data_IF_785900565095
#
_entry.id   IF_785900565095
#
_cell.length_a   1.000
_cell.length_b   1.000
_cell.length_c   1.000
_cell.angle_alpha   90.00
_cell.angle_beta   90.00
_cell.angle_gamma   90.00
#
_symmetry.space_group_name_H-M   'P 1'
#
loop_
_entity.id
_entity.type
_entity.pdbx_description
1 polymer ?
#
# COMPACT_ATOMS: atom_id res chain seq x y z
N UNK A 1 68.14 3.09 -26.40
CA UNK A 1 67.66 4.50 -25.48
C UNK A 1 66.90 5.05 -26.37
N UNK A 2 65.56 5.25 -26.70
CA UNK A 2 64.76 5.80 -28.16
C UNK A 2 64.39 7.34 -26.63
N UNK A 3 64.70 8.40 -27.68
CA UNK A 3 64.64 9.79 -27.45
C UNK A 3 62.94 10.11 -27.89
N UNK A 4 62.17 10.19 -26.74
CA UNK A 4 60.54 11.55 -27.24
C UNK A 4 60.90 12.55 -27.85
N UNK A 5 60.85 12.30 -28.82
CA UNK A 5 60.98 13.74 -29.51
C UNK A 5 59.61 14.47 -29.42
N UNK A 6 59.57 15.31 -28.38
CA UNK A 6 58.80 16.88 -28.38
C UNK A 6 58.66 17.08 -29.63
N UNK A 7 57.25 17.07 -30.17
CA UNK A 7 56.46 17.88 -31.22
C UNK A 7 56.01 19.14 -30.50
N UNK A 8 56.64 19.70 -31.11
CA UNK A 8 56.91 21.43 -30.54
C UNK A 8 55.09 21.67 -31.79
N UNK A 9 54.14 21.96 -31.23
CA UNK A 9 53.02 22.56 -31.73
C UNK A 9 53.19 24.05 -31.65
N UNK A 10 52.97 24.60 -32.82
CA UNK A 10 52.40 25.88 -32.83
C UNK A 10 51.64 26.41 -32.09
N UNK A 11 51.73 28.25 -31.61
CA UNK A 11 50.70 28.60 -30.97
C UNK A 11 49.08 28.38 -30.87
N UNK A 12 48.85 28.51 -32.58
CA UNK A 12 47.56 27.85 -33.09
C UNK A 12 46.75 26.38 -32.68
N UNK A 13 47.97 25.31 -32.47
CA UNK A 13 47.57 24.24 -32.72
C UNK A 13 47.13 23.80 -31.02
N UNK A 14 47.73 24.35 -30.21
CA UNK A 14 48.15 24.66 -28.54
C UNK A 14 46.34 25.21 -28.58
N UNK A 15 46.00 25.84 -28.75
CA UNK A 15 44.63 26.62 -29.02
C UNK A 15 43.85 25.76 -29.38
N UNK A 16 43.95 24.94 -30.55
CA UNK A 16 42.93 23.98 -31.15
C UNK A 16 42.92 22.78 -30.11
N UNK A 17 43.96 22.13 -29.18
CA UNK A 17 43.82 21.69 -28.31
C UNK A 17 43.11 21.38 -27.05
N UNK A 18 43.05 22.31 -26.96
CA UNK A 18 42.87 23.48 -25.43
C UNK A 18 41.24 24.00 -25.91
N UNK A 19 40.50 24.04 -26.75
CA UNK A 19 39.30 23.99 -27.28
C UNK A 19 38.52 22.53 -27.46
N UNK A 20 39.38 21.69 -28.11
CA UNK A 20 38.93 20.42 -28.20
C UNK A 20 38.58 20.17 -26.57
N UNK A 21 39.51 19.97 -25.74
CA UNK A 21 39.90 19.11 -24.07
C UNK A 21 38.21 19.70 -24.01
N UNK A 22 38.57 21.56 -23.48
CA UNK A 22 37.30 21.82 -22.86
C UNK A 22 35.82 21.60 -23.59
N UNK A 23 35.48 21.65 -25.03
CA UNK A 23 34.35 20.65 -25.77
C UNK A 23 34.01 19.54 -25.12
N UNK A 24 35.13 18.66 -25.00
CA UNK A 24 35.08 17.47 -24.61
C UNK A 24 34.55 17.21 -23.00
N UNK A 25 35.50 18.07 -22.28
CA UNK A 25 34.81 18.34 -20.60
C UNK A 25 33.70 19.27 -20.81
N UNK A 26 33.27 19.54 -21.61
CA UNK A 26 31.62 20.29 -21.72
C UNK A 26 30.48 19.05 -21.76
N UNK A 27 31.31 18.64 -22.87
CA UNK A 27 30.13 17.17 -23.41
C UNK A 27 29.95 16.17 -22.19
N UNK A 28 31.27 15.56 -21.32
CA UNK A 28 31.36 14.87 -20.29
C UNK A 28 30.48 15.19 -19.16
N UNK A 29 30.47 16.60 -19.02
CA UNK A 29 29.54 17.19 -17.50
C UNK A 29 28.00 17.45 -17.83
N UNK A 30 27.86 17.40 -19.02
CA UNK A 30 26.54 17.46 -19.67
C UNK A 30 26.26 16.21 -19.02
N UNK A 31 26.73 15.05 -20.08
CA UNK A 31 25.99 13.85 -19.92
C UNK A 31 26.10 13.07 -18.58
N UNK A 32 27.21 13.47 -17.63
CA UNK A 32 27.44 13.62 -16.35
C UNK A 32 25.60 13.50 -15.30
N UNK A 33 25.41 15.14 -15.75
CA UNK A 33 24.24 15.44 -15.35
C UNK A 33 23.42 14.98 -15.53
N UNK A 34 23.10 14.56 -16.88
CA UNK A 34 21.78 13.67 -17.17
C UNK A 34 21.52 12.75 -16.85
N UNK A 35 22.76 11.84 -16.60
CA UNK A 35 23.06 10.33 -15.85
C UNK A 35 22.57 10.71 -14.58
N UNK A 36 22.97 11.98 -13.22
CA UNK A 36 22.49 12.08 -12.23
C UNK A 36 21.44 12.67 -12.02
N UNK A 37 20.47 13.37 -13.31
CA UNK A 37 19.27 13.77 -12.92
C UNK A 37 17.84 12.71 -12.99
N UNK A 38 18.39 11.61 -14.12
CA UNK A 38 17.50 10.37 -14.36
C UNK A 38 16.46 9.75 -13.29
N UNK A 39 17.22 9.40 -12.41
CA UNK A 39 17.07 8.81 -11.00
C UNK A 39 16.11 9.85 -10.14
N UNK A 40 16.40 11.16 -9.78
CA UNK A 40 15.51 12.05 -9.44
C UNK A 40 14.37 12.07 -9.76
N UNK A 41 13.98 12.21 -11.69
CA UNK A 41 12.70 12.75 -12.08
C UNK A 41 12.36 11.15 -12.11
N UNK A 42 12.87 9.92 -11.78
CA UNK A 42 12.09 8.69 -11.82
C UNK A 42 11.44 8.69 -10.13
N UNK A 43 11.95 9.05 -9.50
CA UNK A 43 11.47 8.65 -8.04
C UNK A 43 10.16 9.67 -7.92
N UNK A 44 10.42 11.26 -8.36
CA UNK A 44 9.60 12.29 -8.39
C UNK A 44 8.09 11.57 -9.12
N UNK A 45 8.56 10.96 -10.71
CA UNK A 45 7.33 10.62 -11.32
C UNK A 45 6.57 9.32 -11.25
N UNK A 46 7.09 8.64 -9.87
CA UNK A 46 6.91 7.44 -9.28
C UNK A 46 6.00 8.16 -7.77
N UNK A 47 6.52 8.73 -7.21
CA UNK A 47 6.06 9.51 -6.37
C UNK A 47 4.56 10.00 -6.32
N UNK A 48 4.44 10.85 -7.43
CA UNK A 48 3.66 11.49 -8.29
C UNK A 48 2.32 10.74 -8.43
N UNK A 49 2.56 9.68 -9.00
CA UNK A 49 1.82 8.38 -9.87
C UNK A 49 1.15 7.71 -8.68
N UNK A 50 1.75 7.35 -7.65
CA UNK A 50 1.56 6.51 -6.39
C UNK A 50 0.50 7.86 -5.74
N UNK A 51 0.35 9.24 -5.46
CA UNK A 51 -0.23 9.72 -5.14
C UNK A 51 -1.62 9.87 -5.67
N UNK A 52 -1.62 10.19 -7.19
CA UNK A 52 -2.48 9.92 -7.51
C UNK A 52 -3.30 8.76 -7.77
N UNK A 53 -2.92 8.09 -7.76
CA UNK A 53 -3.66 6.63 -7.94
C UNK A 53 -4.17 6.53 -6.30
N UNK A 54 -3.42 6.63 -5.34
CA UNK A 54 -3.89 6.53 -4.25
C UNK A 54 -5.03 7.30 -3.71
N UNK A 55 -5.24 8.50 -4.36
CA UNK A 55 -6.37 9.54 -4.07
C UNK A 55 -7.62 8.93 -4.99
N UNK A 56 -7.55 8.44 -6.47
CA UNK A 56 -7.95 7.86 -7.08
C UNK A 56 -8.81 6.23 -6.41
N UNK A 57 -8.44 5.68 -5.87
CA UNK A 57 -8.41 4.38 -4.99
C UNK A 57 -9.84 4.38 -4.19
N UNK A 58 -9.11 5.77 -3.02
CA UNK A 58 -9.54 6.45 -1.49
C UNK A 58 -10.80 6.91 -2.67
N UNK A 59 -10.99 7.52 -3.49
CA UNK A 59 -12.00 8.38 -4.03
C UNK A 59 -13.41 7.10 -4.53
N UNK A 60 -12.94 6.16 -4.92
CA UNK A 60 -13.52 5.23 -5.87
C UNK A 60 -14.32 4.17 -4.29
N UNK A 61 -13.76 3.89 -3.85
CA UNK A 61 -13.91 3.26 -2.57
C UNK A 61 -15.36 4.00 -1.52
N UNK A 62 -14.82 5.24 -1.45
CA UNK A 62 -15.86 6.54 -0.84
C UNK A 62 -17.07 6.67 -1.76
N UNK A 63 -16.81 6.43 -2.45
CA UNK A 63 -17.98 6.77 -3.65
C UNK A 63 -19.04 5.50 -3.81
N UNK A 64 -18.05 4.35 -3.21
CA UNK A 64 -18.81 2.81 -3.50
C UNK A 64 -19.87 2.89 -2.08
N UNK A 65 -18.84 3.27 -0.80
CA UNK A 65 -19.80 3.05 0.46
C UNK A 65 -20.69 4.05 0.40
N UNK A 66 -21.29 5.66 0.18
CA UNK A 66 -21.84 6.95 -0.08
C UNK A 66 -23.18 6.23 -0.88
N UNK A 67 -22.70 5.33 -2.43
CA UNK A 67 -23.90 5.37 -2.96
C UNK A 67 -24.48 4.09 -2.53
N UNK A 68 -24.10 3.95 -1.39
CA UNK A 68 -24.64 2.49 -0.20
C UNK A 68 -24.51 1.42 -1.53
N UNK A 69 -23.57 0.98 -2.29
CA UNK A 69 -23.35 -0.06 -2.91
C UNK A 69 -22.98 -0.94 -2.01
N UNK A 70 -22.02 -0.58 -0.90
CA UNK A 70 -21.44 -1.43 0.68
C UNK A 70 -22.55 -1.41 1.43
N UNK A 71 -23.48 -2.68 1.61
CA UNK A 71 -24.07 -2.58 2.58
C UNK A 71 -24.15 -4.05 3.54
N UNK A 72 -23.72 -4.10 4.77
CA UNK A 72 -23.31 -4.84 5.70
C UNK A 72 -24.62 -5.91 5.18
N UNK A 73 -26.09 -5.43 5.62
CA UNK A 73 -26.80 -6.16 5.39
C UNK A 73 -27.37 -7.14 4.07
N UNK A 74 -26.70 -6.98 3.12
CA UNK A 74 -26.47 -7.65 1.82
C UNK A 74 -25.63 -8.19 1.76
N UNK A 75 -24.39 -7.97 2.45
CA UNK A 75 -23.19 -8.73 1.96
C UNK A 75 -23.08 -9.63 2.94
N UNK A 76 -23.53 -9.83 4.07
CA UNK A 76 -23.51 -10.65 5.25
C UNK A 76 -25.16 -11.01 5.70
N UNK A 77 -25.74 -12.29 6.17
CA UNK A 77 -26.78 -12.70 6.91
C UNK A 77 -26.55 -13.50 7.62
N UNK A 78 -27.05 -13.17 8.96
CA UNK A 78 -27.15 -14.29 9.95
C UNK A 78 -28.22 -14.96 10.55
N UNK A 79 -27.98 -16.41 10.19
CA UNK A 79 -28.93 -17.53 10.27
C UNK A 79 -29.34 -17.59 12.06
N UNK A 80 -30.40 -17.90 12.15
CA UNK A 80 -31.41 -17.51 13.69
C UNK A 80 -31.81 -19.24 13.89
N UNK A 81 -31.63 -18.92 15.89
CA UNK A 81 -32.44 -20.21 15.94
C UNK A 81 -33.70 -19.79 16.62
N UNK A 82 -34.48 -20.48 16.68
CA UNK A 82 -35.80 -20.10 17.45
C UNK A 82 -35.90 -19.41 18.91
N UNK A 83 -35.18 -19.49 19.46
CA UNK A 83 -34.39 -18.17 20.72
C UNK A 83 -34.24 -16.69 20.47
N UNK A 84 -33.62 -16.72 18.97
CA UNK A 84 -33.03 -15.31 18.33
C UNK A 84 -31.46 -16.00 18.25
N UNK A 85 -30.64 -16.35 18.94
CA UNK A 85 -29.20 -16.73 18.52
C UNK A 85 -28.67 -17.24 17.45
N UNK A 86 -27.46 -16.69 17.26
CA UNK A 86 -26.79 -16.73 15.64
C UNK A 86 -26.12 -18.41 15.81
N UNK A 87 -26.45 -19.08 14.54
CA UNK A 87 -26.46 -20.32 14.39
C UNK A 87 -25.36 -20.71 13.28
N UNK A 88 -25.16 -19.41 12.52
CA UNK A 88 -24.59 -19.36 11.48
C UNK A 88 -24.16 -17.95 10.79
N UNK A 89 -23.42 -17.80 10.08
CA UNK A 89 -22.98 -16.24 9.62
C UNK A 89 -23.13 -16.76 7.68
N UNK A 90 -23.94 -16.52 6.93
CA UNK A 90 -23.55 -16.58 5.63
C UNK A 90 -23.22 -15.68 4.91
N UNK A 91 -22.04 -15.65 4.22
CA UNK A 91 -21.79 -14.48 3.08
C UNK A 91 -22.70 -14.78 1.70
N UNK A 92 -22.76 -13.65 1.23
CA UNK A 92 -22.81 -13.52 -0.22
C UNK A 92 -21.85 -12.86 -1.15
N UNK A 93 -20.90 -13.94 -2.05
CA UNK A 93 -20.11 -14.52 -2.41
C UNK A 93 -20.85 -13.67 -4.03
N UNK A 94 -21.69 -14.02 -4.32
CA UNK A 94 -21.81 -13.01 -5.45
C UNK A 94 -22.04 -11.85 -5.47
N UNK A 95 -22.24 -10.69 -4.71
CA UNK A 95 -22.66 -9.91 -4.53
C UNK A 95 -21.24 -9.27 -4.33
N UNK A 96 -20.32 -10.17 -3.72
CA UNK A 96 -18.76 -9.77 -3.07
C UNK A 96 -17.91 -9.59 -4.18
N UNK A 97 -18.06 -10.75 -5.43
CA UNK A 97 -17.45 -10.75 -6.64
C UNK A 97 -18.22 -9.67 -7.44
N UNK A 98 -19.26 -9.01 -7.69
CA UNK A 98 -20.04 -8.40 -8.04
C UNK A 98 -19.45 -6.65 -7.75
N UNK A 99 -19.22 -6.46 -6.39
CA UNK A 99 -18.56 -5.34 -5.62
C UNK A 99 -17.18 -5.34 -6.15
N UNK A 100 -16.31 -6.26 -5.95
CA UNK A 100 -14.47 -6.56 -6.63
C UNK A 100 -14.64 -6.36 -8.04
N UNK A 101 -15.71 -6.42 -8.71
CA UNK A 101 -15.15 -6.31 -9.97
C UNK A 101 -15.80 -4.80 -10.59
N UNK A 102 -16.77 -4.25 -9.49
CA UNK A 102 -17.22 -2.79 -9.78
C UNK A 102 -16.15 -1.87 -9.96
N UNK A 103 -15.76 -2.18 -7.85
CA UNK A 103 -14.49 -1.19 -7.63
C UNK A 103 -13.64 -0.85 -8.68
N UNK A 104 -13.16 -2.25 -8.90
CA UNK A 104 -11.86 -2.70 -9.97
C UNK A 104 -12.16 -1.95 -11.06
N UNK A 105 -13.18 -2.01 -12.13
CA UNK A 105 -13.07 -1.07 -13.18
C UNK A 105 -13.53 0.24 -12.82
N UNK A 106 -13.93 0.86 -11.61
CA UNK A 106 -14.23 2.36 -11.70
C UNK A 106 -12.46 2.82 -11.17
N UNK A 107 -12.11 2.05 -10.53
CA UNK A 107 -10.36 2.65 -10.32
C UNK A 107 -10.02 2.55 -11.80
N UNK A 108 -9.92 1.57 -12.74
CA UNK A 108 -9.42 1.62 -13.80
C UNK A 108 -9.66 2.74 -14.88
N UNK A 109 -11.27 2.75 -15.01
CA UNK A 109 -11.81 4.14 -15.40
C UNK A 109 -10.98 5.50 -15.30
N UNK A 110 -11.25 5.59 -13.66
CA UNK A 110 -10.71 6.95 -13.24
C UNK A 110 -9.32 7.02 -13.70
N UNK A 111 -8.39 6.03 -13.56
CA UNK A 111 -7.16 6.01 -14.27
C UNK A 111 -7.26 6.58 -15.89
N UNK A 112 -7.53 5.91 -16.61
CA UNK A 112 -8.04 5.93 -17.81
C UNK A 112 -7.89 7.16 -18.41
N UNK A 113 -9.02 8.27 -17.46
CA UNK A 113 -9.07 9.67 -17.64
C UNK A 113 -7.59 10.78 -17.47
N UNK A 114 -6.70 10.03 -16.50
CA UNK A 114 -5.97 10.64 -15.93
C UNK A 114 -4.55 10.12 -16.48
N UNK A 115 -4.73 9.40 -17.29
CA UNK A 115 -3.08 8.61 -18.31
C UNK A 115 -2.05 9.51 -18.68
N UNK A 116 -2.68 10.55 -19.09
CA UNK A 116 -0.96 11.28 -19.44
C UNK A 116 -1.14 12.86 -18.36
N UNK A 117 0.08 12.90 -17.86
CA UNK A 117 0.12 13.83 -16.81
C UNK A 117 1.43 14.61 -17.20
N UNK A 118 1.81 16.21 -16.92
CA UNK A 118 2.95 17.02 -17.76
C UNK A 118 3.53 16.99 -15.88
N UNK A 119 4.54 16.48 -15.35
CA UNK A 119 5.49 17.00 -14.53
C UNK A 119 6.59 18.34 -14.94
N UNK A 120 6.34 19.02 -13.88
CA UNK A 120 6.63 20.31 -14.34
C UNK A 120 8.24 20.23 -12.91
N UNK A 121 9.09 19.93 -13.15
CA UNK A 121 10.31 20.04 -11.84
C UNK A 121 11.67 21.36 -12.12
N UNK A 122 11.56 22.27 -11.45
CA UNK A 122 12.99 23.33 -11.38
C UNK A 122 14.11 22.16 -11.26
N UNK A 123 15.17 22.56 -12.38
CA UNK A 123 16.13 22.19 -12.68
C UNK A 123 17.21 22.08 -11.52
N UNK A 124 16.88 23.09 -10.94
CA UNK A 124 17.73 22.83 -9.32
C UNK A 124 17.45 22.11 -8.35
N UNK A 125 16.05 21.51 -8.44
CA UNK A 125 15.72 20.28 -7.49
C UNK A 125 16.36 19.11 -8.05
N UNK A 126 16.92 18.81 -9.63
CA UNK A 126 17.27 17.74 -10.17
C UNK A 126 18.92 17.90 -10.17
N UNK A 127 19.31 19.03 -9.43
CA UNK A 127 20.89 19.03 -9.18
C UNK A 127 20.77 18.03 -7.68
N UNK A 128 20.06 18.68 -7.17
CA UNK A 128 19.92 17.20 -5.74
C UNK A 128 20.54 18.21 -4.49
N UNK A 129 20.76 19.46 -5.07
CA UNK A 129 21.59 20.12 -4.03
C UNK A 129 20.48 21.32 -3.03
N UNK A 130 20.33 21.33 -2.15
CA UNK A 130 19.27 21.74 -1.50
C UNK A 130 19.36 22.88 -1.30
N UNK A 131 20.71 24.06 -1.86
CA UNK A 131 20.74 25.94 -2.30
C UNK A 131 19.81 25.74 -3.01
N UNK A 132 19.41 24.73 -3.99
CA UNK A 132 19.11 24.93 -5.55
C UNK A 132 17.42 24.59 -5.38
N UNK A 133 17.24 23.88 -4.41
CA UNK A 133 16.32 23.49 -4.76
C UNK A 133 14.86 24.38 -4.83
N UNK A 134 14.13 24.08 -5.81
CA UNK A 134 12.96 24.99 -6.40
C UNK A 134 13.61 26.15 -7.15
N UNK A 135 14.80 26.15 -7.57
CA UNK A 135 15.12 27.32 -7.98
C UNK A 135 15.52 26.69 -9.85
N UNK A 136 15.33 28.28 -10.39
CA UNK A 136 16.07 27.40 -11.93
C UNK A 136 14.44 27.51 -13.10
N UNK A 137 14.98 27.58 -14.30
CA UNK A 137 13.25 26.97 -15.24
C UNK A 137 13.25 25.56 -14.90
N UNK A 138 11.87 25.13 -15.43
CA UNK A 138 11.39 24.38 -14.98
C UNK A 138 11.58 23.49 -16.07
N UNK A 139 12.08 21.95 -15.77
CA UNK A 139 12.04 20.98 -16.76
C UNK A 139 10.55 20.35 -17.15
N UNK A 140 10.17 20.45 -18.12
CA UNK A 140 8.45 19.69 -18.33
C UNK A 140 8.44 18.25 -18.97
N UNK A 141 8.32 17.57 -18.17
CA UNK A 141 8.22 16.18 -18.55
C UNK A 141 6.76 15.25 -18.74
N UNK A 142 6.33 14.91 -19.81
CA UNK A 142 5.14 14.32 -20.20
C UNK A 142 5.40 12.92 -20.05
N UNK A 143 4.59 12.79 -18.90
CA UNK A 143 4.67 10.80 -18.53
C UNK A 143 2.80 10.08 -18.80
N UNK A 144 3.17 9.37 -19.32
CA UNK A 144 2.17 8.41 -19.49
C UNK A 144 1.70 7.48 -18.51
N UNK A 145 0.80 6.89 -17.94
CA UNK A 145 0.49 6.11 -16.82
C UNK A 145 -0.80 5.36 -17.60
N UNK A 146 -0.25 3.30 -17.50
CA UNK A 146 -1.00 2.61 -17.32
C UNK A 146 -1.34 1.68 -16.22
N UNK A 147 -2.16 0.70 -16.06
CA UNK A 147 -2.43 0.13 -14.61
C UNK A 147 -3.53 -1.01 -14.70
N UNK A 148 -3.29 -1.70 -14.11
CA UNK A 148 -4.16 -2.41 -13.53
C UNK A 148 -5.07 -2.71 -12.00
N UNK A 149 -5.95 -2.76 -11.73
CA UNK A 149 -6.47 -2.54 -10.82
C UNK A 149 -7.03 -3.95 -10.07
N UNK A 150 -7.05 -4.59 -8.74
CA UNK A 150 -7.65 -5.68 -8.53
C UNK A 150 -7.75 -5.48 -6.92
N UNK A 151 -9.20 -5.63 -6.43
CA UNK A 151 -9.92 -5.65 -5.50
C UNK A 151 -10.51 -6.95 -4.86
N UNK A 152 -10.37 -7.00 -3.63
CA UNK A 152 -10.37 -8.29 -3.03
C UNK A 152 -11.43 -8.17 -1.68
N UNK A 153 -12.08 -8.95 -1.54
CA UNK A 153 -12.67 -8.98 0.08
C UNK A 153 -11.96 -9.99 0.87
N UNK A 154 -11.61 -9.83 2.15
CA UNK A 154 -11.01 -10.66 2.92
C UNK A 154 -11.95 -10.71 4.06
N UNK A 155 -12.08 -11.78 5.07
CA UNK A 155 -13.65 -11.49 5.88
C UNK A 155 -12.57 -12.75 6.92
N UNK A 156 -12.35 -11.46 8.39
CA UNK A 156 -11.58 -11.84 9.56
C UNK A 156 -12.85 -11.71 10.65
N UNK A 157 -12.11 -12.63 11.76
CA UNK A 157 -12.94 -13.00 12.70
C UNK A 157 -11.91 -12.89 13.91
N UNK A 158 -12.09 -12.04 15.39
CA UNK A 158 -11.30 -12.07 16.36
C UNK A 158 -12.12 -11.98 17.05
N UNK A 159 -11.60 -12.13 18.83
CA UNK A 159 -12.50 -11.80 19.81
C UNK A 159 -12.29 -10.64 19.99
N UNK A 160 -14.05 -10.37 20.35
CA UNK A 160 -14.14 -9.23 21.09
C UNK A 160 -14.44 -8.83 22.58
N UNK A 161 -14.36 -9.64 23.60
CA UNK A 161 -14.73 -9.96 24.67
C UNK A 161 -15.73 -11.26 24.85
N UNK A 162 -15.66 -11.36 26.37
CA UNK A 162 -16.07 -12.54 27.06
C UNK A 162 -17.62 -13.18 25.96
N UNK A 163 -17.59 -14.22 25.39
CA UNK A 163 -18.43 -14.25 24.24
C UNK A 163 -18.91 -13.62 23.36
N UNK A 164 -17.54 -12.85 22.94
CA UNK A 164 -18.28 -11.98 21.76
C UNK A 164 -16.91 -11.95 20.86
N UNK A 165 -17.33 -11.95 19.03
CA UNK A 165 -16.59 -12.57 18.19
C UNK A 165 -16.89 -11.39 17.00
N UNK A 166 -15.88 -10.11 16.99
CA UNK A 166 -15.70 -9.37 16.22
C UNK A 166 -15.63 -9.85 14.84
N UNK A 167 -16.28 -9.59 13.80
CA UNK A 167 -16.07 -10.15 11.92
C UNK A 167 -15.97 -8.74 11.46
N UNK A 168 -15.21 -8.50 10.70
CA UNK A 168 -14.81 -7.68 9.93
C UNK A 168 -14.30 -8.26 8.63
N UNK A 169 -14.99 -7.46 7.53
CA UNK A 169 -15.05 -7.11 6.17
C UNK A 169 -13.91 -6.09 5.91
N UNK A 170 -13.06 -6.90 5.42
CA UNK A 170 -11.30 -5.80 4.82
C UNK A 170 -11.22 -5.66 3.25
N UNK A 171 -11.29 -4.91 2.51
CA UNK A 171 -11.63 -4.62 1.33
C UNK A 171 -9.78 -4.43 0.53
N UNK A 172 -8.91 -4.88 0.27
CA UNK A 172 -7.66 -4.96 -0.19
C UNK A 172 -7.85 -4.46 -1.44
N UNK A 173 -7.12 -3.22 -1.78
CA UNK A 173 -7.28 -2.92 -3.51
C UNK A 173 -5.57 -2.65 -3.85
N UNK A 174 -5.67 -3.64 -4.72
CA UNK A 174 -4.19 -3.28 -4.99
C UNK A 174 -3.74 -2.73 -7.09
N UNK A 175 -3.24 -2.04 -6.75
CA UNK A 175 -3.37 -1.38 -8.38
C UNK A 175 -1.54 -1.15 -8.88
N UNK A 176 -1.44 -1.92 -9.90
CA UNK A 176 0.00 -1.95 -10.65
C UNK A 176 0.17 -1.08 -11.59
N UNK A 177 0.63 0.16 -11.36
CA UNK A 177 0.87 0.71 -12.94
C UNK A 177 2.47 1.07 -13.13
N UNK A 178 2.28 1.26 -14.53
CA UNK A 178 3.42 1.50 -15.57
C UNK A 178 3.42 2.99 -15.69
N UNK A 179 5.09 3.28 -15.66
CA UNK A 179 5.67 4.84 -16.10
C UNK A 179 6.02 5.14 -17.33
N UNK A 180 5.28 5.29 -18.47
CA UNK A 180 6.06 5.52 -19.48
C UNK A 180 6.89 7.09 -19.36
N UNK A 181 7.88 7.36 -19.13
CA UNK A 181 9.05 8.39 -19.21
C UNK A 181 9.69 8.50 -20.86
N UNK A 182 10.52 9.71 -20.79
CA UNK A 182 11.07 9.88 -22.15
C UNK A 182 12.11 9.02 -21.97
N UNK A 183 12.29 8.04 -22.79
CA UNK A 183 13.78 7.27 -22.83
C UNK A 183 13.42 5.83 -21.59
N UNK A 184 12.39 5.59 -20.86
CA UNK A 184 12.16 5.17 -20.04
C UNK A 184 11.29 4.07 -19.51
N UNK A 185 11.20 2.99 -18.69
CA UNK A 185 9.76 2.87 -18.39
C UNK A 185 9.90 2.49 -16.94
N UNK A 186 9.20 3.10 -15.73
CA UNK A 186 9.42 2.54 -14.31
C UNK A 186 8.18 1.79 -13.85
N UNK A 187 7.80 1.05 -13.14
CA UNK A 187 6.86 0.36 -12.22
C UNK A 187 6.48 0.79 -11.14
N UNK A 188 5.01 0.61 -10.44
CA UNK A 188 4.97 0.90 -9.16
C UNK A 188 3.58 0.13 -8.66
N UNK A 189 3.45 -0.54 -7.16
CA UNK A 189 2.53 -0.92 -6.85
C UNK A 189 2.00 0.26 -5.68
N UNK A 190 0.53 0.38 -5.51
CA UNK A 190 -0.05 1.05 -4.77
C UNK A 190 -1.26 0.02 -4.04
N UNK A 191 -0.75 -0.69 -2.78
CA UNK A 191 -1.90 -1.23 -1.91
C UNK A 191 -2.54 -0.57 -0.86
N UNK A 192 -4.31 -0.86 -0.81
CA UNK A 192 -4.54 -0.02 0.52
C UNK A 192 -5.90 -0.88 0.60
N UNK A 193 -5.75 -1.08 1.76
CA UNK A 193 -6.56 -2.06 3.02
C UNK A 193 -7.62 -1.59 4.16
N UNK A 194 -8.69 -1.40 3.67
CA UNK A 194 -9.99 -0.66 4.24
C UNK A 194 -10.72 -1.51 4.99
N UNK A 195 -11.19 -1.86 6.32
CA UNK A 195 -12.19 -1.86 6.37
C UNK A 195 -14.20 -1.47 6.34
N UNK A 196 -14.44 -2.15 5.61
CA UNK A 196 -16.08 -1.51 4.51
C UNK A 196 -17.00 -2.07 5.94
N UNK A 197 -17.02 -2.99 6.60
CA UNK A 197 -17.79 -3.39 7.40
C UNK A 197 -17.01 -3.86 8.19
N UNK A 198 -17.94 -3.57 9.55
CA UNK A 198 -17.12 -4.35 11.12
C UNK A 198 -18.98 -4.99 11.98
N UNK A 199 -18.97 -5.87 12.58
CA UNK A 199 -19.43 -6.03 13.81
C UNK A 199 -19.13 -6.78 14.61
N UNK A 200 -20.08 -7.12 15.47
CA UNK A 200 -20.09 -7.74 16.97
C UNK A 200 -20.97 -8.57 17.64
N UNK A 201 -20.64 -10.10 17.05
CA UNK A 201 -21.40 -11.24 17.67
C UNK A 201 -21.63 -11.81 19.01
N UNK A 202 -22.65 -11.20 19.78
CA UNK A 202 -22.48 -11.79 21.02
C UNK A 202 -23.50 -12.86 20.90
N UNK A 203 -22.21 -14.18 21.73
CA UNK A 203 -22.86 -15.14 22.20
C UNK A 203 -23.48 -15.63 23.45
N UNK A 204 -23.98 -16.42 23.88
CA UNK A 204 -24.87 -16.81 25.20
C UNK A 204 -23.53 -16.72 26.28
N UNK A 205 -23.92 -16.89 27.40
CA UNK A 205 -22.91 -17.01 28.40
C UNK A 205 -22.90 -18.04 29.07
N UNK A 206 -22.38 -19.18 29.69
CA UNK A 206 -22.45 -20.28 30.06
C UNK A 206 -23.12 -19.79 31.61
N UNK A 207 -24.49 -20.01 31.90
CA UNK A 207 -25.22 -20.12 32.90
C UNK A 207 -24.90 -20.93 34.37
N UNK A 208 -23.59 -21.59 33.68
CA UNK A 208 -22.68 -22.52 34.58
C UNK A 208 -21.23 -22.63 34.74
N UNK A 209 -20.80 -21.63 35.83
CA UNK A 209 -19.31 -22.13 35.72
C UNK A 209 -18.97 -23.29 36.88
N UNK A 210 -18.21 -24.36 36.43
CA UNK A 210 -17.75 -25.36 37.41
C UNK A 210 -16.97 -24.99 37.40
N UNK A 211 -16.14 -24.51 38.95
CA UNK A 211 -15.03 -24.71 39.84
C UNK A 211 -14.32 -25.82 39.93
N UNK A 212 -13.43 -26.19 39.21
CA UNK A 212 -12.67 -27.97 39.84
C UNK A 212 -11.44 -27.07 40.76
N UNK A 213 -11.57 -27.28 41.96
CA UNK A 213 -10.35 -27.13 43.07
C UNK A 213 -9.75 -28.18 43.09
N UNK A 214 -8.30 -28.05 42.74
CA UNK A 214 -7.39 -28.71 43.09
C UNK A 214 -7.17 -29.66 44.05
N UNK A 215 -7.50 -28.55 45.17
CA UNK A 215 -7.29 -29.35 46.54
C UNK A 215 -8.02 -30.28 46.76
N UNK A 216 -7.17 -31.66 47.22
CA UNK A 216 -7.80 -32.78 47.72
C UNK A 216 -8.14 -32.45 48.91
N UNK A 217 -9.09 -32.84 49.50
CA UNK A 217 -10.06 -32.46 50.41
C UNK A 217 -9.41 -33.42 51.17
N UNK A 218 -8.97 -33.59 52.82
CA UNK A 218 -8.94 -34.33 53.78
C UNK A 218 -9.79 -34.63 54.63
N UNK A 219 -10.54 -35.14 54.21
CA UNK A 219 -11.59 -35.94 54.81
C UNK A 219 -11.29 -37.33 55.65
N UNK A 220 -10.07 -38.02 55.58
CA UNK A 220 -9.48 -38.42 56.56
C UNK A 220 -9.41 -38.16 57.65
N UNK A 221 -9.53 -37.14 58.48
CA UNK A 221 -9.06 -36.79 59.79
C UNK A 221 -10.33 -36.85 60.91
N UNK A 222 -11.31 -36.97 59.99
CA UNK A 222 -13.08 -36.68 61.21
C UNK A 222 -13.64 -37.87 61.51
N UNK A 223 -13.02 -39.45 60.98
CA UNK A 223 -13.28 -40.56 61.76
C UNK A 223 -12.36 -40.81 62.31
N UNK A 224 -11.01 -41.28 62.52
CA UNK A 224 -10.71 -41.20 63.80
C UNK A 224 -11.03 -40.37 65.39
N UNK A 225 -10.96 -39.41 65.31
CA UNK A 225 -11.40 -38.33 65.80
C UNK A 225 -13.15 -38.48 66.93
N UNK A 226 -13.77 -38.97 66.32
CA UNK A 226 -15.07 -39.70 66.30
C UNK A 226 -15.08 -40.98 67.42
N UNK A 227 -14.29 -41.89 67.23
CA UNK A 227 -13.06 -43.19 67.89
C UNK A 227 -13.25 -43.10 68.79
N UNK A 228 -11.71 -42.23 68.99
CA UNK A 228 -10.95 -41.61 70.22
C UNK A 228 -12.02 -41.13 71.68
N UNK A 229 -13.07 -40.42 71.42
CA UNK A 229 -13.63 -39.65 72.16
C UNK A 229 -14.94 -40.01 72.41
N UNK A 230 -15.37 -41.12 71.90
CA UNK A 230 -16.46 -42.27 72.35
C UNK A 230 -16.01 -43.57 72.13
N UNK A 231 -15.09 -43.75 73.02
CA UNK A 231 -15.10 -45.81 73.24
C UNK A 231 -14.59 -45.31 74.97
#
# INVERSE_FOLDING_TARGET
MERLRYLRLTGRQKVLVWCTFLLAALGALTAAAVLHMRPIVVDLATARTSNMVNRIVVAAINDAVDSGRIDYGRLVSFDKDANGHVTALKSNMAEFNRLQASISDDILQRMADVSTTDLSIPIGTLTGSPLLAGRGPCLHVRMQSVGTATARFDNQFSSAGINQTRHRILLDVDVHVSILLPGLTTYTKVSNEISVAETVIVGGVPDTYTYFSTTPDEIENYADEYIINNG
#
